data_IF_338906657045
#
_entry.id   IF_338906657045
#
_cell.length_a   1.000
_cell.length_b   1.000
_cell.length_c   1.000
_cell.angle_alpha   90.00
_cell.angle_beta   90.00
_cell.angle_gamma   90.00
#
_symmetry.space_group_name_H-M   'P 1'
#
loop_
_entity.id
_entity.type
_entity.pdbx_description
1 polymer ?
#
# COMPACT_ATOMS: atom_id res chain seq x y z
N UNK A 1 -1.95 -5.29 5.99
CA UNK A 1 -3.61 -4.73 6.42
C UNK A 1 -3.77 -3.57 5.49
N UNK A 2 -2.95 -2.52 4.57
CA UNK A 2 -3.00 -0.87 3.98
C UNK A 2 -2.87 -2.01 2.26
N UNK A 3 -2.59 -3.12 2.05
CA UNK A 3 -2.83 -3.61 0.54
C UNK A 3 -4.13 -4.09 0.56
N UNK A 4 -4.30 -4.96 2.11
CA UNK A 4 -6.20 -5.56 2.33
C UNK A 4 -6.60 -4.80 1.64
N UNK A 5 -6.78 -3.45 2.72
CA UNK A 5 -8.03 -2.28 2.13
C UNK A 5 -8.38 -2.13 0.84
N UNK A 6 -7.11 -1.94 0.09
CA UNK A 6 -7.66 -1.91 -1.59
C UNK A 6 -8.21 -2.97 -2.24
N UNK A 7 -7.80 -3.94 -1.41
CA UNK A 7 -8.53 -5.43 -2.18
C UNK A 7 -10.06 -5.69 -1.61
N UNK A 8 -10.24 -4.81 -0.39
CA UNK A 8 -11.51 -5.02 0.59
C UNK A 8 -12.46 -4.62 -0.57
N UNK A 9 -12.03 -3.12 -1.44
CA UNK A 9 -12.91 -2.62 -2.23
C UNK A 9 -13.67 -3.50 -3.25
N UNK A 10 -12.81 -4.50 -3.38
CA UNK A 10 -13.43 -5.30 -5.11
C UNK A 10 -14.12 -6.65 -4.02
N UNK A 11 -13.63 -6.71 -3.32
CA UNK A 11 -14.24 -7.65 -2.43
C UNK A 11 -15.46 -7.01 -1.93
N UNK A 12 -15.70 -6.29 -1.04
CA UNK A 12 -17.00 -5.48 -0.26
C UNK A 12 -18.08 -5.61 -1.26
N UNK A 13 -17.71 -4.68 -2.34
CA UNK A 13 -18.76 -4.85 -3.30
C UNK A 13 -19.01 -5.94 -4.17
N UNK A 14 -18.26 -6.97 -4.54
CA UNK A 14 -18.60 -8.08 -4.84
C UNK A 14 -20.02 -8.78 -3.84
N UNK A 15 -19.01 -8.64 -2.60
CA UNK A 15 -20.46 -9.27 -1.71
C UNK A 15 -21.77 -8.36 -1.58
N UNK A 16 -21.75 -7.41 -1.86
CA UNK A 16 -22.99 -6.49 -2.00
C UNK A 16 -23.52 -6.47 -3.64
N UNK A 17 -23.00 -6.74 -4.02
CA UNK A 17 -23.36 -7.31 -5.70
C UNK A 17 -24.64 -8.58 -5.68
N UNK A 18 -24.01 -9.58 -4.95
CA UNK A 18 -24.60 -10.84 -4.44
C UNK A 18 -24.99 -11.17 -3.26
N UNK A 19 -26.00 -9.78 -2.65
CA UNK A 19 -26.60 -10.16 -1.15
C UNK A 19 -25.91 -10.66 -0.13
N UNK A 20 -24.27 -10.88 -0.16
CA UNK A 20 -24.07 -11.36 1.30
C UNK A 20 -23.93 -10.66 2.20
N UNK A 21 -24.32 -9.17 2.01
CA UNK A 21 -23.78 -8.33 3.23
C UNK A 21 -25.85 -7.58 3.36
N UNK A 22 -25.78 -8.09 5.09
CA UNK A 22 -27.45 -7.72 4.98
C UNK A 22 -27.39 -6.84 6.54
N UNK A 23 -28.24 -6.02 6.72
CA UNK A 23 -28.51 -5.04 8.12
C UNK A 23 -27.61 -6.20 9.10
N UNK A 24 -27.87 -7.21 9.28
CA UNK A 24 -27.22 -8.15 10.55
C UNK A 24 -25.55 -8.27 10.34
N UNK A 25 -25.02 -8.46 9.23
CA UNK A 25 -23.61 -8.29 9.15
C UNK A 25 -22.87 -6.81 9.40
N UNK A 26 -23.60 -5.78 9.00
CA UNK A 26 -23.04 -4.74 8.76
C UNK A 26 -23.60 -4.68 10.54
N UNK A 27 -24.38 -4.46 11.84
CA UNK A 27 -24.42 -4.43 12.90
C UNK A 27 -22.98 -4.91 13.06
N UNK A 28 -22.70 -6.44 12.99
CA UNK A 28 -21.84 -7.00 13.90
C UNK A 28 -20.60 -6.84 13.41
N UNK A 29 -20.32 -6.22 11.84
CA UNK A 29 -19.28 -5.14 11.87
C UNK A 29 -18.64 -4.39 12.48
N UNK A 30 -20.02 -3.34 12.99
CA UNK A 30 -20.01 -2.04 13.41
C UNK A 30 -19.54 -2.90 15.11
N UNK A 31 -19.71 -3.59 15.87
CA UNK A 31 -19.57 -4.33 17.10
C UNK A 31 -18.42 -4.83 16.71
N UNK A 32 -17.54 -5.15 15.72
CA UNK A 32 -16.50 -5.82 15.27
C UNK A 32 -15.02 -4.54 15.67
N UNK A 33 -15.42 -3.19 15.24
CA UNK A 33 -14.70 -2.19 15.11
C UNK A 33 -14.91 -1.75 16.37
N UNK A 34 -15.76 -1.49 17.59
CA UNK A 34 -15.89 -1.12 18.58
C UNK A 34 -14.82 -1.67 19.46
N UNK A 35 -15.13 -3.50 19.21
CA UNK A 35 -14.49 -4.30 20.14
C UNK A 35 -12.82 -4.44 19.66
N UNK A 36 -12.55 -3.64 18.59
CA UNK A 36 -10.80 -3.67 18.00
C UNK A 36 -10.31 -2.81 18.73
N UNK A 37 -11.25 -0.83 18.32
CA UNK A 37 -10.31 0.12 19.05
C UNK A 37 -11.25 0.86 20.17
N UNK A 38 -10.25 1.36 20.95
CA UNK A 38 -10.47 1.95 21.96
C UNK A 38 -11.04 3.16 21.83
N UNK A 39 -11.71 4.53 22.28
CA UNK A 39 -12.09 5.80 21.95
C UNK A 39 -10.64 6.44 22.20
N UNK A 40 -10.10 7.60 21.57
CA UNK A 40 -9.20 8.53 21.62
C UNK A 40 -9.16 9.03 22.90
N UNK A 41 -7.89 8.67 23.97
CA UNK A 41 -7.53 9.24 24.58
C UNK A 41 -7.98 11.23 24.45
N UNK A 42 -8.07 12.20 25.31
CA UNK A 42 -8.02 13.47 25.33
C UNK A 42 -6.44 13.49 25.54
N UNK A 43 -6.30 14.93 24.53
CA UNK A 43 -5.12 15.38 23.74
C UNK A 43 -4.10 14.80 22.89
N UNK A 44 -2.78 14.12 22.98
CA UNK A 44 -1.84 14.01 22.11
C UNK A 44 -1.97 12.67 21.58
N UNK A 45 -1.76 11.67 20.04
CA UNK A 45 -2.04 10.92 19.40
C UNK A 45 -1.15 9.50 20.50
N UNK A 46 -1.89 8.84 20.57
CA UNK A 46 -1.11 7.68 21.51
C UNK A 46 -0.77 6.71 19.91
N UNK A 47 0.18 5.53 21.05
CA UNK A 47 0.56 4.18 19.99
C UNK A 47 -0.70 3.04 19.32
N UNK A 48 -1.87 3.24 19.91
CA UNK A 48 -3.26 3.21 19.17
C UNK A 48 -3.60 3.91 17.85
N UNK A 49 -2.96 4.83 17.90
CA UNK A 49 -3.55 5.79 16.91
C UNK A 49 -3.22 5.14 15.25
N UNK A 50 -2.63 4.24 14.98
CA UNK A 50 -2.02 3.83 13.87
C UNK A 50 -3.33 2.73 13.65
N UNK A 51 -3.25 1.47 14.43
CA UNK A 51 -4.42 0.75 14.94
C UNK A 51 -6.32 1.29 14.38
N UNK A 52 -6.42 2.62 15.20
CA UNK A 52 -7.65 3.34 14.85
C UNK A 52 -7.57 3.76 13.29
N UNK A 53 -6.87 4.56 12.88
CA UNK A 53 -6.71 4.90 11.98
C UNK A 53 -6.98 3.61 10.75
N UNK A 54 -6.23 2.66 10.79
CA UNK A 54 -6.45 1.43 10.11
C UNK A 54 -8.09 0.92 9.73
N UNK A 55 -8.38 0.52 11.20
CA UNK A 55 -9.72 -0.12 11.22
C UNK A 55 -10.71 1.19 10.94
N UNK A 56 -10.49 2.20 11.29
CA UNK A 56 -11.60 3.26 10.56
C UNK A 56 -11.57 3.25 9.35
N UNK A 57 -10.79 3.22 8.90
CA UNK A 57 -10.32 3.15 7.11
C UNK A 57 -10.87 1.95 6.25
N UNK A 58 -10.85 1.10 6.99
CA UNK A 58 -11.19 -0.26 6.67
C UNK A 58 -12.96 -0.01 7.03
N UNK A 59 -13.32 0.43 7.80
CA UNK A 59 -15.05 0.60 8.24
C UNK A 59 -15.28 1.34 6.88
N UNK A 60 -14.72 2.38 6.78
CA UNK A 60 -15.60 3.34 5.48
C UNK A 60 -15.38 2.48 3.98
N UNK A 61 -14.06 1.40 3.84
CA UNK A 61 -14.40 0.73 2.91
C UNK A 61 -15.51 -0.25 2.90
N UNK A 62 -15.67 -0.93 4.13
CA UNK A 62 -17.03 -1.90 4.10
C UNK A 62 -18.03 -1.26 4.28
N UNK A 63 -18.17 -0.04 4.36
CA UNK A 63 -19.85 0.92 4.01
C UNK A 63 -19.87 1.91 3.17
N UNK A 64 -18.92 1.84 2.16
CA UNK A 64 -18.69 2.40 1.11
C UNK A 64 -18.71 3.93 0.98
N UNK A 65 -18.10 4.58 2.31
CA UNK A 65 -17.81 5.64 2.88
C UNK A 65 -19.42 5.56 3.31
N UNK A 66 -20.40 5.69 3.68
CA UNK A 66 -21.29 5.67 3.89
C UNK A 66 -21.91 4.88 5.45
N UNK A 67 -21.78 5.72 6.04
CA UNK A 67 -22.09 5.62 7.63
C UNK A 67 -23.98 5.80 8.00
N UNK A 68 -24.90 5.49 8.95
CA UNK A 68 -26.00 5.82 9.70
C UNK A 68 -25.42 7.34 10.11
N UNK A 69 -26.40 8.07 10.50
CA UNK A 69 -26.14 9.30 11.34
C UNK A 69 -25.90 9.03 12.43
N UNK A 70 -26.25 8.15 13.41
CA UNK A 70 -26.08 8.29 14.77
C UNK A 70 -24.62 6.92 14.70
N UNK A 71 -24.22 5.76 13.77
CA UNK A 71 -22.98 5.43 13.26
C UNK A 71 -21.64 6.39 12.88
N UNK A 72 -22.06 7.36 12.23
CA UNK A 72 -21.56 8.79 12.14
C UNK A 72 -21.16 9.60 13.34
N UNK A 73 -22.19 9.82 14.56
CA UNK A 73 -22.09 10.70 15.39
C UNK A 73 -21.76 10.30 16.77
N UNK A 74 -21.22 8.52 16.86
CA UNK A 74 -20.67 8.11 17.48
C UNK A 74 -19.27 7.91 17.51
N UNK A 75 -18.77 7.05 15.77
CA UNK A 75 -17.70 7.60 15.51
C UNK A 75 -16.99 8.78 15.28
N UNK A 76 -17.37 9.60 14.78
CA UNK A 76 -16.69 11.27 15.34
C UNK A 76 -16.39 11.91 16.68
N UNK A 77 -17.11 11.45 17.44
CA UNK A 77 -17.06 11.56 19.13
C UNK A 77 -16.01 10.62 19.62
N UNK A 78 -15.90 9.56 19.27
CA UNK A 78 -14.77 8.46 19.73
C UNK A 78 -13.75 8.82 19.18
N UNK A 79 -13.45 9.05 17.76
CA UNK A 79 -12.52 9.26 17.00
C UNK A 79 -11.91 10.61 16.27
N UNK A 80 -12.00 11.69 17.67
CA UNK A 80 -12.07 12.99 16.74
C UNK A 80 -10.57 13.31 15.82
N UNK A 81 -9.72 12.35 16.16
CA UNK A 81 -8.11 12.80 15.34
C UNK A 81 -8.20 11.53 14.19
N UNK A 82 -8.44 10.50 14.33
CA UNK A 82 -8.61 8.95 13.82
C UNK A 82 -10.01 9.30 12.65
N UNK A 83 -10.81 9.57 12.76
CA UNK A 83 -11.67 9.47 11.91
C UNK A 83 -11.54 10.71 10.88
N UNK A 84 -10.91 11.67 10.66
CA UNK A 84 -10.87 12.68 9.77
C UNK A 84 -9.62 12.02 8.77
N UNK A 85 -8.55 11.69 9.12
CA UNK A 85 -7.53 10.92 8.98
C UNK A 85 -7.92 9.69 8.15
N UNK A 86 -8.38 8.70 9.01
CA UNK A 86 -9.19 7.96 7.98
C UNK A 86 -10.17 8.36 6.45
N UNK A 87 -10.89 9.25 6.84
CA UNK A 87 -11.57 10.04 5.68
C UNK A 87 -10.39 9.85 4.12
N UNK A 88 -9.39 10.83 5.16
CA UNK A 88 -8.69 11.02 4.02
C UNK A 88 -7.78 9.84 3.29
N UNK A 89 -7.65 8.80 3.77
CA UNK A 89 -7.02 7.68 3.52
C UNK A 89 -7.84 7.12 2.61
N UNK A 90 -9.07 6.55 2.96
CA UNK A 90 -10.01 6.30 1.93
C UNK A 90 -10.68 6.97 0.43
N UNK A 91 -10.40 8.39 0.87
CA UNK A 91 -10.83 9.38 -0.76
C UNK A 91 -9.46 9.00 -1.54
N UNK A 92 -8.37 8.51 -1.06
CA UNK A 92 -7.64 7.91 -2.06
C UNK A 92 -7.67 6.98 -2.91
N UNK A 93 -8.18 6.15 -2.20
CA UNK A 93 -8.74 4.67 -2.79
C UNK A 93 -10.28 4.16 -3.66
N UNK A 94 -10.98 5.21 -2.88
CA UNK A 94 -12.31 5.72 -3.39
C UNK A 94 -12.40 6.69 -5.01
N UNK A 95 -11.64 7.72 -5.32
CA UNK A 95 -11.64 8.50 -6.53
C UNK A 95 -11.42 7.77 -7.25
N UNK A 96 -11.02 6.88 -7.48
CA UNK A 96 -10.88 5.85 -8.70
C UNK A 96 -11.60 4.47 -9.06
N UNK A 97 -12.02 3.77 -9.91
CA UNK A 97 -12.01 2.65 -9.36
C UNK A 97 -11.04 1.86 -9.60
N UNK A 98 -10.90 0.76 -8.48
CA UNK A 98 -10.26 -0.05 -8.35
C UNK A 98 -10.11 -2.04 -8.85
N UNK A 99 -10.53 -1.71 -10.28
CA UNK A 99 -10.93 -2.75 -11.29
C UNK A 99 -9.97 -3.53 -11.94
N UNK A 100 -8.64 -3.15 -11.65
CA UNK A 100 -7.76 -3.42 -13.25
C UNK A 100 -6.35 -3.58 -12.26
N UNK A 101 -5.36 -4.14 -12.58
CA UNK A 101 -4.35 -4.50 -11.62
C UNK A 101 -3.32 -3.02 -11.82
N UNK A 102 -3.23 -2.33 -12.65
CA UNK A 102 -2.94 -1.28 -12.68
C UNK A 102 -3.81 -0.17 -11.93
N UNK A 103 -5.12 -0.03 -12.13
CA UNK A 103 -5.70 0.94 -11.10
C UNK A 103 -5.37 0.68 -9.34
N UNK A 104 -5.42 -0.98 -9.17
CA UNK A 104 -5.47 -1.77 -7.91
C UNK A 104 -3.60 -1.14 -7.49
N UNK A 105 -3.14 -1.43 -8.25
CA UNK A 105 -1.03 -1.02 -7.65
C UNK A 105 -1.17 0.52 -7.63
N UNK A 106 -1.92 1.26 -8.64
CA UNK A 106 -1.79 2.80 -8.34
C UNK A 106 -2.10 3.21 -6.55
N UNK A 107 -3.68 2.30 -6.74
CA UNK A 107 -4.23 2.61 -5.51
C UNK A 107 -3.38 2.48 -4.25
N UNK A 108 -2.73 1.28 -4.33
CA UNK A 108 -2.06 0.63 -3.11
C UNK A 108 -0.64 1.67 -2.73
N UNK A 109 0.07 2.28 -3.92
CA UNK A 109 1.02 3.06 -4.13
C UNK A 109 0.47 4.37 -3.33
N UNK A 110 -0.55 4.83 -3.36
CA UNK A 110 -0.53 6.28 -3.23
C UNK A 110 -1.39 6.16 -1.67
N UNK A 111 -1.63 4.97 -1.04
CA UNK A 111 -2.13 4.45 0.03
C UNK A 111 -0.92 4.26 0.90
N UNK A 112 0.21 3.80 0.73
CA UNK A 112 1.33 3.50 1.52
C UNK A 112 1.86 5.29 1.79
N UNK A 113 1.85 6.16 0.68
CA UNK A 113 2.33 7.60 1.02
C UNK A 113 1.48 8.01 1.76
N UNK A 114 0.46 8.35 1.70
CA UNK A 114 -0.87 8.84 2.44
C UNK A 114 -0.97 8.37 3.63
N UNK A 115 -0.67 7.24 4.37
CA UNK A 115 -0.38 6.64 5.16
C UNK A 115 0.89 6.93 6.23
N UNK A 116 2.06 6.98 5.35
CA UNK A 116 3.43 7.91 5.96
C UNK A 116 3.54 9.16 6.12
N UNK A 117 2.71 9.96 5.17
CA UNK A 117 2.32 11.36 5.31
C UNK A 117 1.92 11.52 7.13
N UNK A 118 0.38 10.98 7.23
CA UNK A 118 -0.49 11.14 8.35
C UNK A 118 0.44 10.40 9.43
N UNK A 119 1.52 9.37 9.87
CA UNK A 119 1.98 9.02 10.83
C UNK A 119 3.30 10.02 10.62
N UNK A 120 3.67 10.48 9.88
CA UNK A 120 4.46 11.75 9.81
C UNK A 120 3.90 13.29 10.60
N UNK A 121 3.04 13.21 10.52
CA UNK A 121 1.73 14.48 11.04
C UNK A 121 1.59 14.19 12.45
N UNK A 122 1.12 13.01 13.05
CA UNK A 122 1.56 12.64 14.19
C UNK A 122 2.53 12.49 14.76
N UNK A 123 4.00 12.49 14.44
CA UNK A 123 4.91 12.02 14.80
C UNK A 123 5.21 10.71 15.31
N UNK A 124 4.58 9.96 14.50
CA UNK A 124 4.36 8.40 14.96
C UNK A 124 5.54 7.72 13.90
N UNK A 125 5.87 6.75 14.24
CA UNK A 125 6.87 5.56 13.43
C UNK A 125 6.36 5.69 11.79
N UNK A 126 6.87 5.63 10.89
CA UNK A 126 6.40 6.03 9.46
C UNK A 126 6.87 4.26 8.71
N UNK A 127 5.99 3.80 8.28
CA UNK A 127 6.53 2.48 7.55
C UNK A 127 7.21 2.90 6.54
N UNK A 128 7.68 3.74 5.57
CA UNK A 128 8.43 3.57 4.32
C UNK A 128 8.04 2.74 3.16
N UNK A 129 6.69 2.30 3.52
CA UNK A 129 6.30 1.78 2.61
C UNK A 129 6.66 1.86 1.16
N UNK A 130 7.07 2.69 0.50
CA UNK A 130 7.57 3.30 -0.77
C UNK A 130 8.89 2.25 -1.28
N UNK A 131 9.68 2.11 -0.12
CA UNK A 131 11.23 1.42 0.08
C UNK A 131 11.23 0.42 0.19
N UNK A 132 10.48 -0.63 1.50
CA UNK A 132 10.50 -1.54 2.20
C UNK A 132 9.56 -2.33 1.81
N UNK A 133 8.41 -2.52 1.10
CA UNK A 133 7.30 -3.11 0.62
C UNK A 133 7.48 -3.42 -0.87
N UNK A 134 7.94 -4.31 -1.64
CA UNK A 134 7.62 -4.43 -3.15
C UNK A 134 6.56 -4.89 -3.34
N UNK A 135 6.13 -3.93 -4.61
CA UNK A 135 4.92 -3.80 -5.42
C UNK A 135 5.37 -4.19 -6.29
N UNK A 136 4.56 -5.56 -7.19
CA UNK A 136 4.61 -6.21 -8.71
C UNK A 136 4.33 -5.29 -9.54
N UNK A 137 5.40 -5.13 -10.51
CA UNK A 137 5.05 -3.99 -11.69
C UNK A 137 3.95 -4.22 -12.56
N UNK A 138 3.09 -3.59 -12.89
CA UNK A 138 2.17 -3.13 -13.90
C UNK A 138 2.73 -2.70 -15.01
N UNK A 139 3.04 -3.79 -16.27
CA UNK A 139 3.45 -2.68 -17.52
C UNK A 139 2.77 -2.98 -18.52
N UNK A 140 2.76 -2.09 -19.55
CA UNK A 140 2.42 -2.22 -20.50
C UNK A 140 3.35 -2.77 -21.58
N UNK A 141 2.98 -3.39 -22.64
CA UNK A 141 3.84 -4.33 -24.01
C UNK A 141 5.26 -3.53 -23.88
N UNK A 142 4.99 -2.01 -24.55
CA UNK A 142 6.03 -1.16 -24.74
C UNK A 142 7.10 -0.99 -23.93
N UNK A 143 6.64 -0.59 -22.01
CA UNK A 143 7.39 -0.67 -21.00
C UNK A 143 8.23 -2.18 -20.67
N UNK A 144 7.80 -3.10 -21.42
CA UNK A 144 8.71 -4.64 -21.37
C UNK A 144 9.86 -4.54 -21.90
N UNK A 145 10.18 -3.60 -23.36
CA UNK A 145 11.07 -3.44 -24.09
C UNK A 145 11.50 -2.17 -23.82
N UNK A 146 11.53 -1.24 -22.69
CA UNK A 146 12.40 -0.21 -22.50
C UNK A 146 14.02 -0.85 -21.75
N UNK A 147 14.89 0.01 -21.75
CA UNK A 147 15.81 -0.44 -21.09
C UNK A 147 15.47 0.03 -19.43
N UNK A 148 15.90 -0.77 -18.40
CA UNK A 148 15.87 -0.29 -17.10
C UNK A 148 15.79 1.13 -16.61
N UNK A 149 17.15 1.57 -17.10
CA UNK A 149 17.36 2.94 -16.87
C UNK A 149 16.16 4.08 -17.28
N UNK A 150 15.49 3.16 -17.97
CA UNK A 150 14.26 4.43 -18.63
C UNK A 150 12.93 4.16 -17.41
N UNK A 151 12.71 3.11 -17.06
CA UNK A 151 11.55 3.24 -16.31
C UNK A 151 12.06 2.78 -14.40
N UNK A 152 13.42 2.38 -14.05
CA UNK A 152 13.75 2.44 -12.92
C UNK A 152 15.11 2.78 -12.23
N UNK A 153 15.01 3.60 -11.35
CA UNK A 153 16.29 3.28 -10.48
C UNK A 153 16.61 2.68 -9.33
N UNK A 154 17.93 2.25 -9.55
CA UNK A 154 18.79 1.08 -9.07
C UNK A 154 19.33 1.70 -7.26
N UNK A 155 19.09 1.64 -6.23
CA UNK A 155 19.92 2.01 -5.51
C UNK A 155 20.20 0.85 -4.23
N UNK A 156 21.46 1.44 -3.57
CA UNK A 156 21.13 0.18 -2.12
C UNK A 156 20.05 0.45 -1.17
N UNK A 157 19.63 -0.70 -0.36
CA UNK A 157 18.88 -0.16 0.20
C UNK A 157 19.19 -0.94 1.63
N UNK A 158 18.47 -0.25 2.96
CA UNK A 158 19.39 -0.87 3.78
C UNK A 158 18.48 -2.32 4.54
N UNK A 159 17.64 -3.02 3.77
CA UNK A 159 17.88 -4.06 3.14
C UNK A 159 18.52 -5.05 3.05
N UNK A 160 18.67 -6.12 4.05
CA UNK A 160 19.56 -7.09 3.93
C UNK A 160 19.24 -8.50 3.68
N UNK A 161 19.95 -8.88 2.87
CA UNK A 161 19.50 -10.72 2.75
C UNK A 161 19.18 -11.34 3.78
N UNK A 162 17.97 -12.52 4.23
CA UNK A 162 18.40 -12.94 5.60
C UNK A 162 19.61 -14.00 5.14
N UNK A 163 20.07 -14.51 4.67
CA UNK A 163 20.84 -15.93 4.61
C UNK A 163 21.96 -15.44 4.35
N UNK A 164 22.32 -14.24 3.55
CA UNK A 164 23.56 -13.88 3.26
C UNK A 164 24.21 -12.66 4.29
N UNK A 165 23.59 -11.73 5.00
CA UNK A 165 23.14 -10.76 5.45
C UNK A 165 24.67 -9.73 4.74
N UNK A 166 23.97 -9.49 3.22
CA UNK A 166 24.43 -8.56 2.45
C UNK A 166 23.43 -7.54 2.11
N UNK A 167 23.97 -6.52 1.75
CA UNK A 167 23.04 -5.61 1.15
C UNK A 167 22.33 -5.50 0.14
N UNK A 168 20.97 -5.55 0.05
CA UNK A 168 19.96 -5.46 -1.24
C UNK A 168 20.37 -4.49 -2.37
N UNK A 169 19.93 -4.69 -3.56
CA UNK A 169 19.78 -3.27 -3.96
C UNK A 169 17.83 -3.01 -4.59
N UNK A 170 17.29 -2.33 -4.29
CA UNK A 170 15.85 -2.03 -4.56
C UNK A 170 15.81 -1.14 -6.32
N UNK A 171 14.77 -1.47 -7.35
CA UNK A 171 14.63 -0.97 -8.12
C UNK A 171 13.31 -0.11 -7.71
N UNK A 172 13.11 1.32 -8.00
CA UNK A 172 12.17 2.08 -7.86
C UNK A 172 12.02 2.48 -8.84
N UNK A 173 10.55 2.62 -9.20
CA UNK A 173 9.78 3.02 -10.74
C UNK A 173 9.55 4.48 -10.00
N UNK A 174 10.18 4.95 -11.29
CA UNK A 174 10.86 6.52 -11.52
C UNK A 174 9.18 7.62 -11.57
N UNK A 175 8.05 6.82 -12.18
CA UNK A 175 6.87 7.52 -12.15
C UNK A 175 5.76 7.72 -10.66
N UNK A 176 6.37 6.88 -9.96
CA UNK A 176 5.34 6.42 -8.48
C UNK A 176 6.44 6.16 -7.37
N UNK A 177 7.86 6.53 -7.30
CA UNK A 177 8.80 5.49 -6.25
C UNK A 177 8.67 5.10 -5.75
N UNK A 178 7.75 3.82 -6.28
CA UNK A 178 7.72 2.74 -4.96
C UNK A 178 8.31 1.48 -5.69
N UNK A 179 9.13 1.02 -4.82
CA UNK A 179 10.54 -0.33 -5.00
C UNK A 179 9.11 -1.39 -6.01
N UNK A 180 10.14 -2.06 -6.59
CA UNK A 180 9.33 -2.78 -8.01
C UNK A 180 9.99 -3.87 -7.79
N UNK A 181 11.56 -4.30 -7.57
CA UNK A 181 11.61 -5.49 -6.88
C UNK A 181 12.66 -5.63 -6.04
N UNK A 182 13.68 -6.49 -5.80
CA UNK A 182 14.82 -6.36 -4.66
C UNK A 182 15.81 -7.38 -5.49
N UNK A 183 17.01 -6.91 -5.84
CA UNK A 183 18.30 -7.41 -5.92
C UNK A 183 19.16 -7.78 -5.30
N UNK A 184 19.77 -9.18 -5.42
CA UNK A 184 21.19 -9.61 -4.53
C UNK A 184 22.31 -8.61 -4.75
N UNK A 185 23.03 -8.41 -3.86
CA UNK A 185 24.07 -7.85 -4.17
C UNK A 185 25.12 -9.21 -4.89
N UNK A 186 25.86 -8.66 -6.16
CA UNK A 186 26.65 -9.48 -6.43
C UNK A 186 28.03 -9.95 -5.87
N UNK A 187 28.26 -11.22 -6.16
CA UNK A 187 29.21 -11.45 -4.93
C UNK A 187 30.58 -11.28 -5.33
N UNK A 188 30.46 -11.06 -6.48
CA UNK A 188 32.13 -10.43 -7.58
C UNK A 188 32.13 -9.55 -8.36
N UNK A 189 31.07 -8.83 -8.05
CA UNK A 189 31.28 -7.45 -9.69
C UNK A 189 31.81 -6.21 -8.43
N UNK A 190 32.30 -5.74 -8.96
CA UNK A 190 32.50 -4.06 -8.49
C UNK A 190 30.90 -3.53 -9.20
N UNK A 191 30.49 -2.49 -8.08
CA UNK A 191 29.16 -1.61 -8.14
C UNK A 191 29.01 -1.32 -9.38
N UNK A 192 29.84 -0.69 -9.88
CA UNK A 192 29.64 -0.22 -11.46
C UNK A 192 29.70 -0.62 -12.48
N UNK A 193 29.95 -1.59 -12.42
CA UNK A 193 29.97 -2.89 -13.49
C UNK A 193 28.75 -3.88 -13.44
N UNK A 194 28.24 -3.71 -12.11
CA UNK A 194 26.79 -4.66 -12.19
C UNK A 194 25.91 -3.28 -12.53
N UNK A 195 25.53 -2.19 -12.40
CA UNK A 195 24.66 -1.30 -12.46
C UNK A 195 24.53 -1.17 -13.95
N UNK A 196 25.84 -0.97 -14.60
CA UNK A 196 25.75 -0.85 -16.12
C UNK A 196 25.17 -2.26 -16.61
N UNK A 197 25.14 -3.08 -16.05
CA UNK A 197 24.58 -4.38 -17.14
C UNK A 197 23.08 -4.31 -16.78
N UNK A 198 22.81 -3.92 -15.41
CA UNK A 198 21.48 -4.10 -15.25
C UNK A 198 20.71 -3.02 -15.50
N UNK A 199 21.22 -1.71 -15.87
CA UNK A 199 20.40 -0.53 -16.60
C UNK A 199 20.88 -0.97 -18.42
N UNK A 200 21.83 -1.62 -18.75
CA UNK A 200 21.37 -1.45 -20.60
C UNK A 200 20.41 -3.17 -20.72
N UNK A 201 20.09 -4.18 -19.86
CA UNK A 201 18.56 -4.90 -20.30
C UNK A 201 17.94 -3.71 -20.32
N UNK A 202 16.86 -4.91 -21.41
CA UNK A 202 15.42 -4.51 -21.31
C UNK A 202 14.80 -5.04 -19.72
N UNK A 203 13.48 -3.96 -19.73
CA UNK A 203 13.10 -4.88 -18.49
C UNK A 203 12.34 -6.31 -18.43
N UNK A 204 12.02 -6.59 -19.39
CA UNK A 204 11.78 -8.27 -19.36
C UNK A 204 12.97 -8.98 -19.81
N UNK A 205 14.04 -8.68 -20.24
CA UNK A 205 14.65 -9.60 -20.04
C UNK A 205 15.79 -9.49 -18.20
N UNK A 206 15.88 -8.38 -17.61
CA UNK A 206 16.05 -8.44 -16.43
C UNK A 206 14.95 -9.39 -15.68
N UNK A 207 14.32 -9.08 -15.67
CA UNK A 207 12.66 -9.69 -14.63
C UNK A 207 12.66 -11.23 -15.21
N UNK A 208 12.82 -11.36 -16.56
CA UNK A 208 12.55 -13.19 -16.79
C UNK A 208 13.97 -13.68 -15.95
N UNK A 209 15.16 -13.04 -15.87
CA UNK A 209 16.73 -13.64 -15.89
C UNK A 209 16.95 -13.73 -13.85
N UNK A 210 16.15 -12.97 -13.21
CA UNK A 210 16.08 -12.83 -12.17
C UNK A 210 14.67 -13.51 -11.55
N UNK A 211 13.65 -13.60 -12.28
CA UNK A 211 12.34 -14.19 -11.87
C UNK A 211 11.78 -13.62 -10.89
N UNK A 212 11.53 -12.25 -11.16
CA UNK A 212 10.74 -10.98 -10.52
C UNK A 212 8.91 -11.57 -11.58
N UNK A 213 8.21 -11.40 -10.49
CA UNK A 213 6.67 -10.93 -11.23
C UNK A 213 6.40 -9.55 -11.70
N UNK A 214 5.80 -9.75 -12.75
CA UNK A 214 5.22 -8.34 -12.82
C UNK A 214 3.47 -8.92 -13.99
N UNK A 215 2.55 -8.08 -13.81
CA UNK A 215 2.03 -8.21 -14.60
C UNK A 215 1.75 -7.23 -16.27
N UNK A 216 0.89 -7.54 -16.96
CA UNK A 216 0.80 -7.01 -18.22
C UNK A 216 -0.44 -6.45 -18.13
N UNK A 217 -0.47 -4.97 -18.76
CA UNK A 217 -2.01 -4.49 -19.00
C UNK A 217 -2.41 -4.38 -20.11
#
# INVERSE_FOLDING_TARGET
ELYDMVSHVLVVRKQREHDLIDEQIETLYMQGVAATIEPEPAGKADAMMTLRLLTLTDLLVFFNGELTADDLQKVTTAYPQAWPAAQKLYAVISQKPVDTPFTMRRAVVKLFKAFDDQMTAWHLPVLHGTEFVTVQSVLSERQERLEVRQLFDVYHSDLLDKNKHTRAYIGLYKSDRQNAFVLPAPAQKKSDAFFKEVYDKTVKELFQEMNLPYTLR
#
